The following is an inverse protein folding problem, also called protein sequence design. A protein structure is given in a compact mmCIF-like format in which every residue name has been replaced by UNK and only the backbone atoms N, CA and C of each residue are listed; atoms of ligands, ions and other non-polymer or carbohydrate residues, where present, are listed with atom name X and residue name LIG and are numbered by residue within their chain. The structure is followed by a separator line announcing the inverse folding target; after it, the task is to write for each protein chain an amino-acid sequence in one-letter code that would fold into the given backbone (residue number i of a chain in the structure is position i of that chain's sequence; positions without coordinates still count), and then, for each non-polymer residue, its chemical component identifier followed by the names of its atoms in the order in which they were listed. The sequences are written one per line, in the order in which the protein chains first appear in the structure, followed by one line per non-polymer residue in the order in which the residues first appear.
data_IF_788142211821
#
_entry.id   IF_788142211821
#
_cell.length_a   1.000
_cell.length_b   1.000
_cell.length_c   1.000
_cell.angle_alpha   90.00
_cell.angle_beta   90.00
_cell.angle_gamma   90.00
#
_symmetry.space_group_name_H-M   'P 1'
#
loop_
_entity.id
_entity.type
_entity.pdbx_description
1 polymer ?
#
# COMPACT_ATOMS: atom_id res chain seq x y z
N UNK A 1 5.56 -17.87 -13.45
CA UNK A 1 6.36 -16.99 -12.39
C UNK A 1 6.29 -17.86 -11.23
N UNK A 2 7.10 -17.88 -10.46
CA UNK A 2 7.24 -18.60 -8.95
C UNK A 2 7.21 -17.52 -8.19
N UNK A 3 5.12 -17.76 -7.38
CA UNK A 3 4.55 -17.18 -6.56
C UNK A 3 5.13 -17.43 -4.95
N UNK A 4 5.54 -16.38 -4.77
CA UNK A 4 6.21 -16.03 -3.33
C UNK A 4 5.34 -15.29 -2.37
N UNK A 5 4.48 -16.39 -1.89
CA UNK A 5 3.42 -15.45 -1.36
C UNK A 5 3.86 -14.54 0.28
N UNK A 6 4.74 -15.29 0.54
CA UNK A 6 5.50 -14.35 2.09
C UNK A 6 6.09 -13.07 1.58
N UNK A 7 6.75 -13.45 0.27
CA UNK A 7 7.13 -12.07 -0.27
C UNK A 7 6.20 -11.13 -0.56
N UNK A 8 4.92 -11.34 -1.21
CA UNK A 8 4.18 -11.13 -1.34
C UNK A 8 3.04 -10.10 -0.76
N UNK A 9 3.04 -10.79 0.77
CA UNK A 9 1.96 -10.54 1.59
C UNK A 9 3.46 -9.06 2.39
N UNK A 10 4.59 -9.16 2.39
CA UNK A 10 5.07 -8.08 2.91
C UNK A 10 5.01 -6.77 2.27
N UNK A 11 5.33 -7.10 0.99
CA UNK A 11 5.81 -6.23 0.37
C UNK A 11 4.67 -5.08 -0.54
N UNK A 12 2.79 -5.94 -0.38
CA UNK A 12 2.10 -5.27 -1.00
C UNK A 12 0.89 -5.31 -0.31
N UNK A 13 1.36 -5.62 0.96
CA UNK A 13 0.11 -5.51 2.25
C UNK A 13 -0.19 -4.38 2.95
N UNK A 14 0.33 -3.21 2.23
CA UNK A 14 0.54 -1.46 2.52
C UNK A 14 -0.71 -0.68 1.83
N UNK A 15 -0.99 0.49 2.28
CA UNK A 15 -2.12 1.83 1.56
C UNK A 15 -0.75 2.52 1.61
N UNK A 16 -1.09 3.33 0.15
CA UNK A 16 0.05 4.42 0.21
C UNK A 16 -1.45 5.36 -0.12
N UNK A 17 -1.07 6.85 0.56
CA UNK A 17 -1.63 8.03 0.21
C UNK A 17 -2.01 8.36 -0.99
N UNK A 18 -2.96 9.27 -1.52
CA UNK A 18 -2.84 9.97 -2.21
C UNK A 18 -2.44 11.09 -2.77
N UNK A 19 -2.22 11.60 -1.59
CA UNK A 19 -1.99 13.03 -1.41
C UNK A 19 -0.62 13.30 -1.32
N UNK A 20 0.07 12.52 -0.17
CA UNK A 20 1.93 12.45 0.07
C UNK A 20 2.36 11.33 -0.04
N UNK A 21 2.07 10.12 -1.07
CA UNK A 21 2.12 9.04 -1.11
C UNK A 21 3.50 8.45 0.13
N UNK A 22 2.79 8.28 0.99
CA UNK A 22 3.22 7.72 2.18
C UNK A 22 2.93 6.41 2.29
N UNK A 23 3.46 5.60 2.97
CA UNK A 23 3.31 3.74 3.04
C UNK A 23 2.85 4.10 4.38
N UNK A 24 1.09 3.68 4.79
CA UNK A 24 0.79 3.37 5.79
C UNK A 24 0.24 2.11 6.08
N UNK A 25 -0.11 1.68 7.52
CA UNK A 25 -0.77 0.56 7.55
C UNK A 25 -1.78 0.10 6.91
N UNK A 26 -2.05 -1.64 6.71
CA UNK A 26 -3.69 -2.20 5.69
C UNK A 26 -4.61 -1.39 6.63
N UNK A 27 -5.11 -1.40 7.73
CA UNK A 27 -5.91 -1.28 8.61
C UNK A 27 -5.98 0.46 9.16
N UNK A 28 -4.93 1.05 8.17
CA UNK A 28 -5.30 2.58 8.34
C UNK A 28 -6.24 3.23 8.08
N UNK A 29 -6.95 4.10 8.41
CA UNK A 29 -8.46 5.06 7.89
C UNK A 29 -7.64 6.29 7.49
N UNK A 30 -6.85 6.71 7.85
CA UNK A 30 -6.16 7.83 7.68
C UNK A 30 -4.84 7.90 7.48
N UNK A 31 -4.11 8.91 6.46
CA UNK A 31 -2.60 8.67 6.67
C UNK A 31 -1.83 9.11 7.86
N UNK A 32 -0.68 8.56 8.31
CA UNK A 32 0.09 9.21 9.13
C UNK A 32 0.94 10.42 9.42
N UNK A 33 0.78 10.31 8.09
CA UNK A 33 1.39 12.47 7.58
C UNK A 33 0.74 13.38 7.13
N UNK A 34 -0.26 13.09 6.73
CA UNK A 34 -1.05 14.10 6.26
C UNK A 34 -2.56 14.41 6.83
N UNK A 35 -3.09 13.40 7.54
CA UNK A 35 -4.16 12.86 8.11
C UNK A 35 -5.60 12.77 6.56
N UNK A 36 -4.89 12.90 5.47
CA UNK A 36 -5.89 12.53 4.37
C UNK A 36 -6.23 10.92 4.46
N UNK A 37 -7.46 10.99 4.17
CA UNK A 37 -8.56 9.68 4.06
C UNK A 37 -8.20 8.79 3.11
N UNK A 38 -7.79 9.47 1.67
CA UNK A 38 -7.49 8.89 0.24
C UNK A 38 -6.25 8.04 0.31
N UNK A 39 -6.66 7.03 1.16
CA UNK A 39 -5.07 5.34 0.82
C UNK A 39 -5.94 4.65 -0.31
N UNK A 40 -5.19 4.07 -1.28
CA UNK A 40 -5.15 3.18 -2.23
C UNK A 40 -4.13 2.19 -1.92
N UNK A 41 -4.58 0.65 -2.15
CA UNK A 41 -3.96 -0.55 -2.03
C UNK A 41 -2.32 -0.04 -2.72
N UNK A 42 -1.34 -0.52 -2.80
CA UNK A 42 -0.16 -0.73 -3.36
C UNK A 42 -0.40 -1.79 -4.61
N UNK A 43 -0.83 -1.32 -6.05
CA UNK A 43 -0.92 -1.85 -6.68
C UNK A 43 0.06 -3.60 -6.59
N UNK A 44 -0.37 -4.85 -6.47
CA UNK A 44 0.58 -5.91 -7.29
C UNK A 44 1.28 -6.34 -8.19
N UNK A 45 0.31 -6.17 -9.31
CA UNK A 45 1.00 -6.26 -10.71
C UNK A 45 1.93 -5.41 -10.94
N UNK A 46 2.68 -5.56 -12.11
CA UNK A 46 3.82 -4.78 -12.14
C UNK A 46 2.94 -3.64 -13.80
N UNK A 47 3.27 -2.51 -14.21
CA UNK A 47 2.53 -2.14 -14.61
C UNK A 47 3.37 -1.49 -15.76
N UNK A 48 3.44 -2.77 -17.23
CA UNK A 48 4.16 -2.88 -18.10
C UNK A 48 5.49 -3.79 -18.02
#
# INVERSE_FOLDING_TARGET
MAKFEVAERRLFNVKICMRCNSKNSWKATKCRKCGYSGLRPKSREPRG
#
